data_IF_845716685935
#
_entry.id   IF_845716685935
#
_cell.length_a   1.000
_cell.length_b   1.000
_cell.length_c   1.000
_cell.angle_alpha   90.00
_cell.angle_beta   90.00
_cell.angle_gamma   90.00
#
_symmetry.space_group_name_H-M   'P 1'
#
loop_
_entity.id
_entity.type
_entity.pdbx_description
1 polymer ?
#
# COMPACT_ATOMS: atom_id res chain seq x y z
N UNK A 1 -38.62 -9.43 2.06
CA UNK A 1 -37.35 -8.17 1.85
C UNK A 1 -36.54 -8.94 0.97
N UNK A 2 -36.42 -8.56 0.22
CA UNK A 2 -34.78 -8.57 -1.06
C UNK A 2 -33.45 -8.75 -0.07
N UNK A 3 -32.97 -9.59 0.04
CA UNK A 3 -31.47 -9.09 0.54
C UNK A 3 -30.86 -8.50 -0.15
N UNK A 4 -30.42 -7.60 0.09
CA UNK A 4 -29.18 -6.48 -0.50
C UNK A 4 -27.97 -7.05 -0.61
N UNK A 5 -27.77 -7.19 -1.87
CA UNK A 5 -26.09 -7.82 -2.71
C UNK A 5 -24.98 -6.76 -1.91
N UNK A 6 -23.99 -7.85 -1.27
CA UNK A 6 -22.69 -6.91 -1.16
C UNK A 6 -21.75 -6.61 -2.39
N UNK A 7 -22.67 -6.79 -3.41
CA UNK A 7 -21.35 -6.80 -4.85
C UNK A 7 -21.21 -5.82 -4.85
N UNK A 8 -21.57 -4.48 -5.04
CA UNK A 8 -21.61 -2.93 -5.07
C UNK A 8 -20.67 -2.77 -4.50
N UNK A 9 -20.96 -3.24 -3.22
CA UNK A 9 -19.28 -2.71 -2.57
C UNK A 9 -18.28 -3.31 -2.41
N UNK A 10 -17.90 -4.64 -2.70
CA UNK A 10 -16.84 -5.30 -3.19
C UNK A 10 -16.33 -5.05 -4.39
N UNK A 11 -17.01 -4.22 -5.00
CA UNK A 11 -16.72 -3.99 -6.73
C UNK A 11 -16.28 -2.37 -6.22
N UNK A 12 -16.33 -1.49 -5.43
CA UNK A 12 -15.79 -0.44 -4.85
C UNK A 12 -14.58 -0.71 -4.67
N UNK A 13 -14.62 -1.44 -3.51
CA UNK A 13 -13.22 -1.99 -3.14
C UNK A 13 -12.09 -2.16 -4.01
N UNK A 14 -12.62 -3.65 -4.94
CA UNK A 14 -11.85 -3.84 -5.65
C UNK A 14 -11.18 -2.81 -6.39
N UNK A 15 -12.03 -1.67 -7.01
CA UNK A 15 -11.81 -0.56 -8.11
C UNK A 15 -11.15 0.10 -7.42
N UNK A 16 -11.17 0.71 -5.22
CA UNK A 16 -10.20 1.69 -5.26
C UNK A 16 -9.25 1.07 -4.74
N UNK A 17 -9.23 -0.34 -4.51
CA UNK A 17 -7.89 -0.93 -4.35
C UNK A 17 -6.62 -1.16 -5.46
N UNK A 18 -7.33 -1.88 -6.77
CA UNK A 18 -6.90 -1.84 -8.06
C UNK A 18 -5.88 -0.26 -8.31
N UNK A 19 -6.98 0.70 -8.28
CA UNK A 19 -6.21 1.89 -8.50
C UNK A 19 -5.14 2.35 -7.77
N UNK A 20 -5.13 2.66 -6.26
CA UNK A 20 -4.32 3.16 -5.60
C UNK A 20 -2.56 2.08 -5.60
N UNK A 21 -2.96 0.33 -5.71
CA UNK A 21 -2.18 -0.78 -5.75
C UNK A 21 -1.31 -0.45 -6.97
N UNK A 22 -2.08 0.01 -8.20
CA UNK A 22 -1.51 0.03 -9.09
C UNK A 22 -0.18 1.55 -9.69
N UNK A 23 -0.83 2.46 -8.67
CA UNK A 23 -0.06 3.62 -8.56
C UNK A 23 0.83 3.42 -7.83
N UNK A 24 0.69 3.09 -6.56
CA UNK A 24 1.61 2.81 -5.59
C UNK A 24 2.90 1.67 -5.10
N UNK A 25 2.27 0.45 -5.51
CA UNK A 25 3.18 -0.93 -5.53
C UNK A 25 4.57 -0.55 -6.41
N UNK A 26 4.48 -0.20 -7.40
CA UNK A 26 5.32 0.23 -8.43
C UNK A 26 6.79 1.19 -7.94
N UNK A 27 5.90 2.08 -7.28
CA UNK A 27 7.01 2.99 -6.45
C UNK A 27 7.83 1.98 -5.39
N UNK A 28 6.87 1.41 -4.19
CA UNK A 28 7.60 0.43 -3.20
C UNK A 28 8.83 -0.42 -3.82
N UNK A 29 8.10 -1.22 -5.06
CA UNK A 29 9.19 -2.15 -5.95
C UNK A 29 10.44 -1.16 -6.38
N UNK A 30 10.08 -0.34 -6.96
CA UNK A 30 11.08 0.71 -7.34
C UNK A 30 12.42 0.61 -6.21
N UNK A 31 11.74 1.45 -4.64
CA UNK A 31 13.05 1.82 -4.24
C UNK A 31 13.10 0.68 -3.58
N UNK A 32 12.40 -0.47 -2.77
CA UNK A 32 13.52 -1.59 -1.59
C UNK A 32 13.60 -2.87 -3.19
N UNK A 33 12.92 -2.92 -4.06
CA UNK A 33 13.79 -3.40 -4.99
C UNK A 33 14.40 -3.34 -5.95
N UNK A 34 14.48 -2.12 -6.19
CA UNK A 34 15.63 -1.78 -7.16
C UNK A 34 17.19 -0.97 -6.77
N UNK A 35 16.55 0.45 -6.35
CA UNK A 35 17.46 2.07 -5.92
C UNK A 35 17.96 1.15 -4.40
N UNK A 36 17.17 0.95 -3.14
CA UNK A 36 18.18 0.61 -2.32
C UNK A 36 19.19 -0.54 -2.34
N UNK A 37 18.98 -1.66 -3.13
CA UNK A 37 19.59 -3.13 -3.65
C UNK A 37 20.88 -2.62 -4.31
N UNK A 38 20.54 -1.56 -5.62
CA UNK A 38 21.82 -0.88 -6.51
C UNK A 38 22.09 0.02 -5.61
N UNK A 39 22.24 0.35 -4.60
CA UNK A 39 23.17 1.48 -3.83
C UNK A 39 22.60 3.09 -4.59
N UNK A 40 21.17 3.02 -5.71
CA UNK A 40 20.83 4.50 -5.56
C UNK A 40 20.56 5.45 -4.43
N UNK A 41 19.92 4.38 -3.33
CA UNK A 41 19.30 5.19 -1.95
C UNK A 41 20.22 4.07 -0.85
N UNK A 42 20.35 4.94 0.39
CA UNK A 42 21.03 3.97 1.31
C UNK A 42 20.08 4.68 2.89
N UNK A 43 18.79 4.66 3.04
CA UNK A 43 18.31 4.87 3.84
C UNK A 43 18.80 4.06 5.58
N UNK A 44 19.09 5.13 6.32
CA UNK A 44 19.35 4.24 7.71
C UNK A 44 18.61 3.56 7.62
N UNK A 45 18.73 2.03 8.83
CA UNK A 45 18.12 1.48 9.81
C UNK A 45 16.74 2.78 10.69
N UNK A 46 17.36 2.94 11.28
CA UNK A 46 17.29 4.46 12.18
C UNK A 46 16.00 5.42 11.48
N UNK A 47 16.41 5.64 10.19
CA UNK A 47 15.35 6.31 9.27
C UNK A 47 14.01 5.42 9.12
N UNK A 48 14.07 4.54 8.74
CA UNK A 48 13.06 3.91 8.20
C UNK A 48 12.65 3.21 9.56
N UNK A 49 13.02 2.86 10.61
CA UNK A 49 12.14 2.61 11.66
C UNK A 49 11.46 3.88 12.31
N UNK A 50 12.20 4.96 12.39
CA UNK A 50 11.03 6.19 12.90
C UNK A 50 10.03 6.31 11.85
N UNK A 51 10.35 6.16 10.66
CA UNK A 51 8.72 6.67 9.18
C UNK A 51 8.00 5.27 9.79
N UNK A 52 8.51 3.85 10.29
CA UNK A 52 7.31 2.81 10.78
C UNK A 52 6.57 2.94 11.99
N UNK A 53 7.16 4.05 12.95
CA UNK A 53 6.38 4.69 14.21
C UNK A 53 5.75 5.49 13.80
N UNK A 54 5.72 6.09 12.96
CA UNK A 54 4.76 7.17 12.77
C UNK A 54 3.58 6.55 12.20
N UNK A 55 1.99 6.92 13.11
CA UNK A 55 0.84 6.64 12.85
C UNK A 55 0.72 6.44 11.50
N UNK A 56 0.50 7.53 10.89
CA UNK A 56 0.39 8.21 9.34
C UNK A 56 0.89 6.86 8.46
N UNK A 57 1.98 6.67 9.07
CA UNK A 57 2.87 5.51 7.69
C UNK A 57 2.32 4.09 8.43
N UNK A 58 1.84 3.47 9.34
CA UNK A 58 1.26 2.88 9.71
C UNK A 58 0.00 2.47 8.69
N UNK A 59 -1.27 3.70 9.34
CA UNK A 59 -1.92 3.62 8.57
C UNK A 59 -2.24 4.32 6.72
N UNK A 60 -1.14 4.40 6.23
CA UNK A 60 -0.65 4.14 5.16
C UNK A 60 -0.57 2.51 4.39
N UNK A 61 0.24 1.84 5.03
CA UNK A 61 0.63 0.49 4.55
C UNK A 61 -0.30 -0.35 4.93
N UNK A 62 -1.24 0.03 5.88
CA UNK A 62 -2.35 -0.88 6.59
C UNK A 62 -3.80 -0.59 5.53
N UNK A 63 -4.32 0.06 4.80
CA UNK A 63 -5.10 1.09 3.65
C UNK A 63 -4.54 -0.18 2.47
N UNK A 64 -3.00 0.55 2.15
CA UNK A 64 -2.40 -0.05 0.91
C UNK A 64 -2.63 -1.76 0.93
N UNK A 65 -2.17 -2.42 1.78
CA UNK A 65 -2.20 -3.69 1.73
C UNK A 65 -3.04 -4.01 1.84
N UNK A 66 -4.69 -3.74 2.84
CA UNK A 66 -5.78 -4.19 2.78
C UNK A 66 -6.67 -4.24 1.47
N UNK A 67 -6.50 -2.55 0.80
CA UNK A 67 -6.80 -2.59 -0.48
C UNK A 67 -6.25 -3.32 -1.51
N UNK A 68 -5.72 -3.78 -1.50
CA UNK A 68 -4.50 -4.54 -2.50
C UNK A 68 -5.15 -5.64 -2.42
N UNK A 69 -5.39 -6.30 -1.53
CA UNK A 69 -6.56 -7.70 -1.06
C UNK A 69 -7.44 -7.74 -1.92
N UNK A 70 -8.51 -6.83 -1.89
CA UNK A 70 -9.91 -6.70 -2.66
C UNK A 70 -10.28 -6.84 -3.72
#
# INVERSE_FOLDING_TARGET
>A
MAKKSLEPFLWTLFSAGGVLAALLIPIHLFLFGLAVPLGWAHPSYEHLLSLLRHPATQGYFFVLCTLALF
#
